data_IF_746208221328
#
_entry.id   IF_746208221328
#
_cell.length_a   1.000
_cell.length_b   1.000
_cell.length_c   1.000
_cell.angle_alpha   90.00
_cell.angle_beta   90.00
_cell.angle_gamma   90.00
#
_symmetry.space_group_name_H-M   'P 1'
#
loop_
_entity.id
_entity.type
_entity.pdbx_description
1 polymer ?
#
# COMPACT_ATOMS: atom_id res chain seq x y z
N UNK A 1 -15.05 61.94 14.69
CA UNK A 1 -14.01 60.97 13.11
C UNK A 1 -13.88 59.70 13.77
N UNK A 2 -15.00 59.19 14.51
CA UNK A 2 -14.60 58.41 15.15
C UNK A 2 -15.41 56.69 14.52
N UNK A 3 -15.94 56.86 13.87
CA UNK A 3 -16.53 55.69 13.17
C UNK A 3 -15.67 54.95 11.90
N UNK A 4 -14.92 56.20 11.45
CA UNK A 4 -14.18 55.22 10.28
C UNK A 4 -12.71 54.41 10.80
N UNK A 5 -12.34 54.70 11.98
CA UNK A 5 -11.40 54.44 12.60
C UNK A 5 -11.92 53.05 12.60
N UNK A 6 -13.01 53.11 13.68
CA UNK A 6 -13.66 51.49 14.08
C UNK A 6 -13.84 50.65 12.72
N UNK A 7 -14.36 51.18 11.90
CA UNK A 7 -14.86 50.52 10.51
C UNK A 7 -13.71 49.97 10.17
N UNK A 8 -12.10 50.68 9.67
CA UNK A 8 -11.03 50.68 9.22
C UNK A 8 -10.25 49.64 10.26
N UNK A 9 -10.39 49.57 11.64
CA UNK A 9 -9.96 48.36 12.38
C UNK A 9 -10.46 46.87 12.07
N UNK A 10 -11.44 46.76 12.29
CA UNK A 10 -12.54 45.96 11.95
C UNK A 10 -12.08 45.35 10.76
N UNK A 11 -12.06 45.93 9.57
CA UNK A 11 -11.72 45.62 8.21
C UNK A 11 -10.08 45.18 8.02
N UNK A 12 -9.55 45.77 8.92
CA UNK A 12 -7.95 44.86 8.76
C UNK A 12 -7.75 44.15 9.45
N UNK A 13 -8.61 44.07 11.22
CA UNK A 13 -9.11 42.87 12.24
C UNK A 13 -9.52 41.13 11.01
N UNK A 14 -10.88 41.30 10.43
CA UNK A 14 -11.13 40.55 9.45
C UNK A 14 -9.98 40.10 8.42
N UNK A 15 -9.49 41.02 7.56
CA UNK A 15 -8.59 40.33 6.74
C UNK A 15 -7.33 39.65 7.19
N UNK A 16 -6.62 39.51 8.26
CA UNK A 16 -5.88 39.11 8.96
C UNK A 16 -6.54 37.87 9.51
N UNK A 17 -7.94 37.63 9.91
CA UNK A 17 -8.54 36.72 10.45
C UNK A 17 -8.94 35.46 9.01
N UNK A 18 -9.25 36.40 8.06
CA UNK A 18 -9.19 35.20 6.60
C UNK A 18 -8.05 34.74 6.22
N UNK A 19 -6.87 35.53 6.53
CA UNK A 19 -5.36 34.58 6.42
C UNK A 19 -5.31 33.44 6.93
N UNK A 20 -5.46 33.97 8.37
CA UNK A 20 -5.55 32.67 9.07
C UNK A 20 -6.32 31.89 9.18
N UNK A 21 -7.75 32.13 8.91
CA UNK A 21 -8.56 30.49 8.87
C UNK A 21 -8.20 30.15 7.74
N UNK A 22 -7.36 30.47 6.88
CA UNK A 22 -7.40 29.83 5.02
C UNK A 22 -6.17 28.83 5.79
N UNK A 23 -5.08 29.34 6.69
CA UNK A 23 -4.28 28.52 6.82
C UNK A 23 -4.48 27.61 7.60
N UNK A 24 -5.45 27.53 8.47
CA UNK A 24 -5.97 26.65 9.64
C UNK A 24 -6.39 25.57 8.69
N UNK A 25 -7.33 26.61 7.23
CA UNK A 25 -7.75 24.71 6.88
C UNK A 25 -7.07 24.04 5.97
N UNK A 26 -5.77 24.63 5.27
CA UNK A 26 -4.74 24.02 4.37
C UNK A 26 -4.32 23.11 5.48
N UNK A 27 -3.82 23.24 6.64
CA UNK A 27 -3.24 22.19 7.91
C UNK A 27 -3.98 21.47 8.40
N UNK A 28 -5.80 21.45 8.05
CA UNK A 28 -6.57 20.28 8.49
C UNK A 28 -6.59 19.61 7.30
N UNK A 29 -6.25 20.22 6.18
CA UNK A 29 -6.38 19.07 4.65
C UNK A 29 -5.32 18.05 4.89
N UNK A 30 -4.06 19.17 5.14
CA UNK A 30 -2.98 18.02 5.19
C UNK A 30 -2.96 17.36 5.78
N UNK A 31 -3.57 17.65 7.22
CA UNK A 31 -3.37 16.61 8.07
C UNK A 31 -4.90 15.33 8.01
N UNK A 32 -5.52 15.67 7.55
CA UNK A 32 -6.68 14.64 7.17
C UNK A 32 -6.42 13.14 6.18
N UNK A 33 -4.76 14.08 5.11
CA UNK A 33 -4.64 13.25 4.26
C UNK A 33 -3.37 12.45 5.25
N UNK A 34 -2.75 12.98 5.74
CA UNK A 34 -1.73 12.46 6.75
C UNK A 34 -2.15 11.50 7.46
N UNK A 35 -3.33 11.63 8.25
CA UNK A 35 -3.76 10.47 8.95
C UNK A 35 -4.62 9.26 8.12
N UNK A 36 -4.67 9.92 6.86
CA UNK A 36 -5.44 8.68 5.89
C UNK A 36 -4.09 7.79 5.04
N UNK A 37 -3.48 8.22 5.09
CA UNK A 37 -1.11 7.98 4.73
C UNK A 37 -1.12 7.30 5.92
N UNK A 38 -1.33 7.24 6.94
CA UNK A 38 -1.03 6.72 8.53
C UNK A 38 -1.38 5.29 8.62
N UNK A 39 -3.19 5.61 8.11
CA UNK A 39 -4.08 4.55 8.17
C UNK A 39 -3.83 3.06 7.02
N UNK A 40 -3.66 3.70 6.43
CA UNK A 40 -3.30 2.91 4.75
C UNK A 40 -1.93 2.16 4.72
N UNK A 41 -0.58 3.54 5.21
CA UNK A 41 0.83 2.34 5.43
C UNK A 41 0.62 1.85 6.72
N UNK A 42 0.32 1.98 7.73
CA UNK A 42 0.05 0.82 8.74
C UNK A 42 -0.44 -0.35 8.93
N UNK A 43 -1.70 -0.37 7.35
CA UNK A 43 -1.85 -1.36 6.93
C UNK A 43 -0.94 -2.25 6.37
N UNK A 44 0.14 -1.86 5.63
CA UNK A 44 1.48 -2.36 4.61
C UNK A 44 2.68 -2.63 5.39
N UNK A 45 2.41 -1.99 6.81
CA UNK A 45 3.87 -2.25 7.93
C UNK A 45 4.04 -3.74 8.45
N UNK A 46 3.18 -4.43 8.08
CA UNK A 46 3.34 -6.02 8.32
C UNK A 46 4.38 -6.68 7.77
N UNK A 47 4.67 -5.81 6.83
CA UNK A 47 5.96 -6.75 5.71
C UNK A 47 6.51 -4.97 5.18
N UNK A 48 8.16 -5.07 5.47
CA UNK A 48 8.89 -4.14 5.17
C UNK A 48 9.32 -3.15 5.90
N UNK A 49 9.78 -2.88 7.03
CA UNK A 49 10.36 -2.23 8.14
C UNK A 49 11.78 -1.82 6.98
N UNK A 50 11.81 -1.30 6.51
CA UNK A 50 13.23 -0.31 6.05
C UNK A 50 13.01 0.32 4.94
N UNK A 51 12.98 1.75 5.22
CA UNK A 51 13.59 2.85 4.90
C UNK A 51 13.50 4.18 5.95
N UNK A 52 13.84 4.38 6.64
CA UNK A 52 14.73 5.70 6.95
C UNK A 52 15.73 5.92 5.78
N UNK A 53 15.77 6.92 4.77
CA UNK A 53 17.35 7.64 4.28
C UNK A 53 17.93 7.90 5.30
N UNK A 54 19.49 7.24 5.61
CA UNK A 54 20.67 8.10 6.22
C UNK A 54 21.57 7.46 5.61
N UNK A 55 22.18 7.67 4.95
CA UNK A 55 23.81 7.11 4.43
C UNK A 55 24.82 6.84 5.01
N UNK A 56 25.42 5.47 5.87
CA UNK A 56 25.94 5.31 6.31
C UNK A 56 26.29 3.66 6.88
N UNK A 57 27.36 2.97 6.10
CA UNK A 57 27.88 1.84 7.20
C UNK A 57 27.18 0.30 6.88
N UNK A 58 27.71 -0.05 5.68
CA UNK A 58 28.66 -1.09 6.02
C UNK A 58 28.40 -2.74 6.87
N UNK A 59 28.03 -3.70 6.47
CA UNK A 59 28.45 -4.99 6.18
C UNK A 59 28.27 -5.85 6.88
N UNK A 60 27.71 -7.41 5.98
CA UNK A 60 27.74 -8.89 6.29
C UNK A 60 27.42 -9.60 7.66
N UNK A 61 26.10 -10.44 6.98
CA UNK A 61 26.92 -11.52 7.35
C UNK A 61 25.00 -12.36 7.12
N UNK A 62 25.05 -13.33 6.53
CA UNK A 62 23.98 -14.71 6.53
C UNK A 62 24.14 -15.34 7.98
N UNK A 63 22.61 -15.55 7.93
CA UNK A 63 22.22 -16.66 9.27
C UNK A 63 20.74 -16.53 8.33
N UNK A 64 20.53 -18.13 7.91
CA UNK A 64 19.60 -19.47 7.65
C UNK A 64 18.64 -19.56 8.75
N UNK A 65 17.31 -18.95 8.33
CA UNK A 65 16.19 -19.11 10.03
C UNK A 65 15.02 -19.34 8.96
N UNK A 66 14.48 -20.54 9.33
CA UNK A 66 13.25 -21.71 9.15
C UNK A 66 12.51 -21.31 8.19
N UNK A 67 12.00 -21.26 7.16
CA UNK A 67 10.64 -20.36 6.76
C UNK A 67 9.19 -20.92 6.84
N UNK A 68 8.60 -19.99 7.26
CA UNK A 68 7.20 -20.56 7.44
C UNK A 68 6.50 -21.14 6.62
N UNK A 69 5.42 -22.29 6.85
CA UNK A 69 4.91 -22.77 5.80
C UNK A 69 3.63 -22.27 5.03
N UNK A 70 3.92 -21.06 4.60
CA UNK A 70 2.79 -20.80 3.57
C UNK A 70 3.98 -19.86 2.66
N UNK A 71 5.21 -20.73 1.99
CA UNK A 71 5.78 -20.41 1.10
C UNK A 71 5.52 -20.82 -0.16
N UNK A 72 4.73 -20.16 -1.37
CA UNK A 72 4.60 -20.82 -2.51
C UNK A 72 5.69 -22.23 -2.68
N UNK A 73 5.30 -23.70 -2.91
CA UNK A 73 6.21 -24.37 -3.39
C UNK A 73 7.40 -24.05 -4.21
N UNK A 74 8.18 -24.29 -4.16
CA UNK A 74 9.32 -23.88 -5.24
C UNK A 74 8.75 -24.24 -6.44
N UNK A 75 8.19 -25.39 -6.64
CA UNK A 75 7.58 -25.54 -8.44
C UNK A 75 6.61 -24.50 -8.95
N UNK A 76 5.82 -24.25 -7.98
CA UNK A 76 4.98 -23.37 -8.35
C UNK A 76 5.08 -21.69 -8.86
N UNK A 77 6.32 -21.78 -7.83
CA UNK A 77 7.50 -20.14 -8.61
C UNK A 77 7.85 -19.97 -9.68
N UNK A 78 8.69 -21.58 -10.02
CA UNK A 78 9.66 -21.70 -11.18
C UNK A 78 8.35 -21.87 -12.33
N UNK A 79 7.49 -22.21 -12.39
CA UNK A 79 6.18 -22.28 -13.25
C UNK A 79 5.55 -20.81 -13.50
N UNK A 80 5.61 -20.30 -12.41
CA UNK A 80 4.71 -18.58 -12.68
C UNK A 80 6.45 -17.75 -13.38
N UNK A 81 7.19 -17.77 -12.64
CA UNK A 81 8.42 -17.39 -13.63
C UNK A 81 8.72 -17.51 -14.91
N UNK A 82 8.67 -19.06 -15.00
CA UNK A 82 8.75 -19.53 -16.59
C UNK A 82 7.65 -19.02 -17.88
N UNK A 83 6.15 -19.03 -16.83
CA UNK A 83 5.34 -18.37 -17.76
C UNK A 83 5.58 -16.70 -17.89
N UNK A 84 5.98 -16.07 -17.31
CA UNK A 84 6.62 -14.68 -17.06
C UNK A 84 7.60 -14.65 -18.20
N UNK A 85 8.35 -15.56 -18.17
CA UNK A 85 9.80 -14.89 -18.91
C UNK A 85 9.28 -15.22 -20.46
N UNK A 86 8.74 -16.38 -20.47
CA UNK A 86 8.36 -16.75 -22.09
C UNK A 86 7.30 -15.58 -22.69
N UNK A 87 6.15 -14.59 -21.24
CA UNK A 87 5.42 -14.10 -22.20
C UNK A 87 6.39 -12.21 -22.14
N UNK A 88 7.47 -12.12 -21.88
CA UNK A 88 8.43 -11.29 -21.42
C UNK A 88 9.56 -11.55 -22.77
N UNK A 89 9.45 -12.58 -23.16
CA UNK A 89 10.37 -12.79 -24.81
C UNK A 89 11.71 -12.57 -24.72
N UNK A 90 12.43 -11.99 -23.60
CA UNK A 90 13.54 -11.36 -23.40
C UNK A 90 14.21 -11.87 -22.14
N UNK A 91 15.69 -12.13 -21.85
CA UNK A 91 16.57 -12.70 -20.81
C UNK A 91 16.68 -11.67 -19.71
N UNK A 92 14.82 -11.09 -18.76
CA UNK A 92 15.12 -9.95 -17.61
C UNK A 92 15.26 -11.00 -16.96
N UNK A 93 15.96 -10.60 -15.76
CA UNK A 93 16.43 -10.88 -14.60
C UNK A 93 15.30 -10.45 -13.82
N UNK A 94 14.20 -11.12 -13.22
CA UNK A 94 12.95 -10.64 -12.75
C UNK A 94 13.34 -11.37 -11.25
N UNK A 95 13.03 -10.75 -9.92
CA UNK A 95 12.72 -11.70 -8.44
C UNK A 95 11.11 -11.52 -7.87
N UNK A 96 11.25 -12.51 -7.96
CA UNK A 96 9.76 -12.52 -7.29
C UNK A 96 10.04 -12.56 -5.73
N UNK A 97 9.08 -11.20 -5.28
CA UNK A 97 9.78 -11.28 -3.93
C UNK A 97 8.09 -11.75 -3.18
N UNK A 98 7.23 -11.63 -3.52
CA UNK A 98 6.40 -12.06 -2.09
C UNK A 98 4.86 -13.14 -3.20
N UNK A 99 4.56 -14.22 -3.04
CA UNK A 99 3.43 -14.93 -3.67
C UNK A 99 2.24 -14.99 -2.40
N UNK A 100 1.52 -14.24 -2.58
CA UNK A 100 -0.04 -14.71 -1.44
C UNK A 100 -1.07 -15.12 -2.38
N UNK A 101 -1.11 -16.57 -1.97
CA UNK A 101 -2.85 -17.18 -2.13
C UNK A 101 -3.44 -16.78 -1.77
N UNK A 102 -4.85 -16.21 -2.31
CA UNK A 102 -5.76 -15.48 -1.65
C UNK A 102 -6.73 -17.09 -1.51
N UNK A 103 -7.26 -17.50 -0.74
CA UNK A 103 -8.34 -18.42 -0.84
C UNK A 103 -9.68 -17.88 -0.75
N UNK A 104 -10.06 -17.70 -1.80
CA UNK A 104 -11.30 -16.53 -2.39
C UNK A 104 -12.46 -17.80 -1.77
N UNK A 105 -13.07 -17.71 -1.00
CA UNK A 105 -14.31 -18.58 -0.61
C UNK A 105 -14.96 -18.73 -1.84
N UNK A 106 -14.92 -20.29 -2.37
CA UNK A 106 -15.42 -20.76 -3.70
C UNK A 106 -16.93 -20.12 -3.28
N UNK A 107 -17.39 -19.93 -5.19
CA UNK A 107 -18.93 -19.18 -5.19
C UNK A 107 -19.41 -20.51 -5.41
N UNK A 108 -20.84 -20.59 -5.07
CA UNK A 108 -21.80 -21.73 -4.93
C UNK A 108 -21.90 -22.37 -6.40
N UNK A 109 -21.35 -21.06 -7.33
CA UNK A 109 -21.15 -21.73 -9.03
C UNK A 109 -20.15 -22.50 -9.05
N UNK A 110 -19.48 -22.26 -8.47
CA UNK A 110 -18.06 -22.55 -8.90
C UNK A 110 -18.02 -24.45 -7.96
N UNK A 111 -18.72 -23.92 -7.04
CA UNK A 111 -18.82 -25.44 -6.13
C UNK A 111 -19.80 -26.51 -7.19
N UNK A 112 -20.73 -26.32 -7.28
CA UNK A 112 -21.87 -26.53 -8.35
C UNK A 112 -20.87 -26.95 -9.69
N UNK A 113 -20.14 -26.36 -10.93
CA UNK A 113 -19.26 -26.93 -11.36
C UNK A 113 -18.22 -28.11 -11.08
N UNK A 114 -18.21 -27.98 -10.41
CA UNK A 114 -17.04 -28.83 -9.74
C UNK A 114 -17.64 -30.24 -9.47
N UNK A 115 -18.71 -30.04 -9.36
CA UNK A 115 -19.74 -31.34 -8.29
C UNK A 115 -20.32 -31.78 -9.36
N UNK A 116 -20.98 -31.40 -10.71
CA UNK A 116 -21.29 -31.63 -11.89
C UNK A 116 -20.10 -32.41 -12.74
N UNK A 117 -19.09 -31.98 -12.40
CA UNK A 117 -17.97 -32.63 -13.18
C UNK A 117 -17.75 -33.76 -12.85
N UNK A 118 -17.22 -34.20 -11.40
CA UNK A 118 -17.45 -35.81 -10.73
C UNK A 118 -18.68 -36.32 -11.03
N UNK A 119 -19.68 -35.93 -11.18
CA UNK A 119 -21.04 -36.30 -11.40
C UNK A 119 -21.22 -37.35 -12.95
N UNK A 120 -20.51 -36.74 -13.90
CA UNK A 120 -20.23 -37.05 -15.16
C UNK A 120 -18.92 -38.24 -15.09
N UNK A 121 -19.20 -39.50 -15.62
CA UNK A 121 -17.76 -40.40 -15.76
C UNK A 121 -17.39 -40.50 -16.94
N UNK A 122 -16.82 -40.13 -17.29
CA UNK A 122 -16.05 -40.15 -18.83
C UNK A 122 -16.31 -41.69 -19.28
#
# INVERSE_FOLDING_TARGET
MDLQNMSFMDGVVISLFSILIVFIVLLLISYLIDIVRLILYRNKDKKDVSSPDDPGVKSIAEEAVPAPADKPDSRTTAIIAAAIAAFLGKDTHFVIKNVKRYKTPLSEWETAGIMDAQRRPL
#
